data_IF_091865790888
#
_entry.id   IF_091865790888
#
_cell.length_a   1.000
_cell.length_b   1.000
_cell.length_c   1.000
_cell.angle_alpha   90.00
_cell.angle_beta   90.00
_cell.angle_gamma   90.00
#
_symmetry.space_group_name_H-M   'P 1'
#
loop_
_entity.id
_entity.type
_entity.pdbx_description
1 polymer ?
#
# COMPACT_ATOMS: atom_id res chain seq x y z
N UNK A 1 26.92 17.64 -16.13
CA UNK A 1 25.25 17.03 -16.55
C UNK A 1 25.95 15.25 -16.64
N UNK A 2 26.40 14.59 -16.24
CA UNK A 2 26.00 13.03 -16.73
C UNK A 2 25.69 12.70 -15.15
N UNK A 3 25.93 13.60 -13.90
CA UNK A 3 25.74 13.11 -12.27
C UNK A 3 24.43 13.18 -12.21
N UNK A 4 23.61 14.63 -12.88
CA UNK A 4 22.27 14.85 -12.47
C UNK A 4 21.48 13.72 -13.44
N UNK A 5 21.73 13.20 -14.36
CA UNK A 5 21.23 12.39 -15.30
C UNK A 5 21.29 10.66 -14.57
N UNK A 6 22.29 10.20 -14.27
CA UNK A 6 22.48 9.02 -12.90
C UNK A 6 21.64 8.90 -12.23
N UNK A 7 21.63 10.16 -11.54
CA UNK A 7 20.60 10.60 -10.05
C UNK A 7 19.52 10.49 -10.15
N UNK A 8 19.21 11.26 -11.32
CA UNK A 8 17.43 11.30 -11.65
C UNK A 8 16.55 9.25 -12.33
N UNK A 9 17.62 8.73 -13.03
CA UNK A 9 17.62 7.62 -13.37
C UNK A 9 17.40 6.68 -12.57
N UNK A 10 18.85 6.69 -11.01
CA UNK A 10 18.37 5.92 -10.05
C UNK A 10 17.13 6.08 -9.24
N UNK A 11 16.56 7.54 -9.03
CA UNK A 11 15.51 7.78 -8.72
C UNK A 11 14.27 7.52 -9.52
N UNK A 12 14.35 7.41 -10.85
CA UNK A 12 13.38 6.71 -11.04
C UNK A 12 13.50 4.97 -10.94
N UNK A 13 14.07 4.58 -11.14
CA UNK A 13 14.21 3.14 -10.93
C UNK A 13 13.83 2.69 -9.37
N UNK A 14 14.38 3.41 -8.73
CA UNK A 14 13.52 3.01 -6.93
C UNK A 14 12.39 3.60 -6.62
N UNK A 15 11.47 4.63 -7.45
CA UNK A 15 10.17 4.58 -7.70
C UNK A 15 9.52 3.71 -8.00
N UNK A 16 10.06 2.77 -9.10
CA UNK A 16 9.15 1.51 -9.80
C UNK A 16 9.71 0.75 -8.88
N UNK A 17 10.62 0.20 -8.14
CA UNK A 17 10.58 -0.66 -7.47
C UNK A 17 10.00 -0.80 -6.34
N UNK A 18 10.01 0.79 -6.00
CA UNK A 18 9.54 0.59 -4.03
C UNK A 18 8.20 0.39 -4.25
N UNK A 19 7.09 1.09 -5.53
CA UNK A 19 5.52 0.82 -5.84
C UNK A 19 5.41 -0.63 -6.78
N UNK A 20 6.16 -1.29 -7.13
CA UNK A 20 5.98 -2.50 -7.42
C UNK A 20 6.01 -4.05 -6.38
N UNK A 21 7.26 -3.35 -5.43
CA UNK A 21 7.03 -3.80 -4.03
C UNK A 21 5.51 -3.96 -3.31
N UNK A 22 5.46 -2.65 -2.98
CA UNK A 22 4.25 -2.23 -2.56
C UNK A 22 2.87 -3.02 -3.25
N UNK A 23 2.65 -2.56 -4.54
CA UNK A 23 1.63 -3.20 -5.06
C UNK A 23 1.54 -4.40 -5.06
N UNK A 24 2.88 -5.47 -5.54
CA UNK A 24 3.04 -7.12 -5.03
C UNK A 24 2.32 -6.96 -3.64
N UNK A 25 2.61 -6.73 -2.34
CA UNK A 25 2.46 -7.29 -1.03
C UNK A 25 1.09 -6.63 -1.23
N UNK A 26 0.09 -5.68 -1.65
CA UNK A 26 -0.66 -4.84 -1.48
C UNK A 26 -1.81 -6.21 -2.49
N UNK A 27 -1.43 -6.56 -3.35
CA UNK A 27 -2.21 -7.56 -4.02
C UNK A 27 -2.30 -8.94 -3.23
N UNK A 28 -0.87 -9.56 -2.45
CA UNK A 28 -1.29 -10.64 -1.92
C UNK A 28 -1.62 -10.48 -0.90
N UNK A 29 -1.76 -9.70 0.14
CA UNK A 29 -2.31 -9.07 1.16
C UNK A 29 -3.88 -9.41 0.88
N UNK A 30 -4.39 -8.44 -0.31
CA UNK A 30 -6.02 -8.13 -0.36
C UNK A 30 -6.33 -9.58 -1.03
N UNK A 31 -5.58 -10.43 -1.84
CA UNK A 31 -6.24 -11.74 -2.98
C UNK A 31 -6.22 -12.78 -2.30
N UNK A 32 -5.13 -13.07 -1.17
CA UNK A 32 -4.62 -14.36 -1.04
C UNK A 32 -4.85 -14.28 0.48
N UNK A 33 -4.04 -13.70 1.27
CA UNK A 33 -3.83 -13.73 2.51
C UNK A 33 -5.43 -13.64 3.58
N UNK A 34 -6.05 -12.17 3.16
CA UNK A 34 -7.26 -11.69 3.53
C UNK A 34 -8.36 -12.85 3.48
N UNK A 35 -8.57 -13.66 1.96
CA UNK A 35 -9.58 -14.29 1.79
C UNK A 35 -8.70 -15.97 2.74
N UNK A 36 -8.06 -16.04 2.26
CA UNK A 36 -7.79 -17.43 3.57
C UNK A 36 -8.00 -17.11 5.00
N UNK A 37 -7.40 -16.04 5.86
CA UNK A 37 -7.87 -16.13 7.14
C UNK A 37 -9.52 -15.73 7.02
N UNK A 38 -10.22 -15.73 5.89
CA UNK A 38 -11.74 -15.69 6.10
C UNK A 38 -12.04 -17.20 5.40
N UNK A 39 -11.62 -17.73 5.40
CA UNK A 39 -11.83 -19.03 5.13
C UNK A 39 -11.34 -20.05 6.25
N UNK A 40 -10.24 -19.49 7.08
CA UNK A 40 -9.76 -20.33 7.99
C UNK A 40 -10.88 -20.49 9.09
N UNK A 41 -10.70 -21.96 9.71
CA UNK A 41 -11.37 -22.50 10.82
C UNK A 41 -10.34 -22.04 12.29
N UNK A 42 -10.44 -20.91 12.26
CA UNK A 42 -9.22 -20.56 13.65
C UNK A 42 -10.32 -19.98 14.47
N UNK A 43 -9.72 -20.14 15.82
CA UNK A 43 -10.65 -19.31 16.82
C UNK A 43 -10.61 -17.81 16.75
N UNK A 44 -11.48 -17.06 17.12
CA UNK A 44 -11.89 -15.45 16.71
C UNK A 44 -10.46 -15.31 17.86
N UNK A 45 -9.86 -15.49 18.45
CA UNK A 45 -8.76 -15.03 19.23
C UNK A 45 -7.88 -15.15 18.46
N UNK A 46 -6.79 -16.19 17.92
CA UNK A 46 -6.05 -16.21 16.89
C UNK A 46 -5.70 -15.81 15.83
N UNK A 47 -7.57 -15.78 15.04
CA UNK A 47 -7.73 -14.80 14.11
C UNK A 47 -7.27 -13.73 14.24
N UNK A 48 -7.60 -12.89 15.18
CA UNK A 48 -7.27 -11.42 15.69
C UNK A 48 -5.64 -11.69 16.02
N UNK A 49 -5.04 -12.12 16.47
CA UNK A 49 -3.86 -11.94 16.99
C UNK A 49 -2.97 -12.41 15.68
N UNK A 50 -3.48 -13.48 14.52
CA UNK A 50 -2.52 -13.49 13.21
C UNK A 50 -3.21 -11.73 12.17
N UNK A 51 -4.09 -11.62 12.53
CA UNK A 51 -4.49 -10.57 11.34
C UNK A 51 -3.80 -9.13 11.85
N UNK A 52 -3.87 -9.09 13.61
CA UNK A 52 -3.39 -7.90 13.85
C UNK A 52 -1.62 -8.03 13.72
N UNK A 53 -0.65 -9.19 13.84
CA UNK A 53 0.37 -9.40 13.50
C UNK A 53 0.91 -8.51 12.20
N UNK A 54 -0.13 -9.29 10.98
CA UNK A 54 0.43 -8.92 9.74
C UNK A 54 -0.01 -7.55 9.36
N UNK A 55 -1.18 -7.02 10.25
CA UNK A 55 -1.42 -5.49 9.90
C UNK A 55 0.07 -4.76 10.69
N UNK A 56 0.31 -4.58 11.71
CA UNK A 56 1.63 -4.23 12.56
C UNK A 56 2.52 -4.13 11.85
N UNK A 57 2.99 -5.83 11.46
CA UNK A 57 4.34 -5.85 10.90
C UNK A 57 4.54 -4.98 9.21
N UNK A 58 3.34 -5.33 8.19
CA UNK A 58 3.01 -4.69 7.43
C UNK A 58 3.25 -3.06 7.45
N UNK A 59 2.58 -2.46 8.14
CA UNK A 59 2.96 -0.95 8.28
C UNK A 59 4.35 -0.60 8.71
N UNK A 60 5.35 -1.08 9.55
CA UNK A 60 6.48 -1.22 9.87
C UNK A 60 7.15 -0.68 8.68
N UNK A 61 7.54 -1.45 7.91
CA UNK A 61 8.30 -1.50 6.32
C UNK A 61 7.13 -0.72 5.13
N UNK A 62 6.03 -0.91 5.30
CA UNK A 62 5.35 -0.23 4.02
C UNK A 62 5.56 1.29 4.03
N UNK A 63 5.34 1.74 5.85
CA UNK A 63 5.57 3.37 5.77
C UNK A 63 6.36 4.27 5.01
N UNK A 64 7.55 4.07 5.77
CA UNK A 64 8.61 4.50 5.21
C UNK A 64 8.85 4.22 4.02
N UNK A 65 8.82 3.06 3.40
CA UNK A 65 8.44 2.77 1.61
C UNK A 65 8.16 3.59 0.82
N UNK A 66 6.85 3.88 1.17
CA UNK A 66 5.51 4.63 0.31
C UNK A 66 6.38 6.25 0.50
N UNK A 67 6.82 6.62 1.91
CA UNK A 67 7.28 8.11 2.05
C UNK A 67 8.19 8.22 1.07
N UNK A 68 9.58 7.42 1.06
CA UNK A 68 10.54 7.16 -0.13
C UNK A 68 10.00 7.19 -1.54
N UNK A 69 9.37 6.27 -2.15
CA UNK A 69 8.64 6.10 -3.31
C UNK A 69 7.73 7.72 -3.70
N UNK A 70 6.99 8.13 -2.85
CA UNK A 70 6.28 9.35 -3.15
C UNK A 70 7.65 10.12 -3.63
N UNK A 71 8.72 10.43 -2.31
CA UNK A 71 9.49 11.51 -3.09
C UNK A 71 10.16 11.32 -3.99
N UNK A 72 10.40 10.36 -4.61
CA UNK A 72 11.58 9.65 -5.38
C UNK A 72 10.63 10.09 -6.55
N UNK A 73 9.14 9.97 -7.07
CA UNK A 73 8.31 10.01 -7.93
C UNK A 73 8.57 11.36 -8.31
N UNK A 74 8.02 12.37 -7.20
CA UNK A 74 7.86 13.79 -7.28
C UNK A 74 9.97 14.45 -7.18
N UNK A 75 10.61 13.77 -7.00
CA UNK A 75 11.93 14.61 -7.71
C UNK A 75 12.06 14.33 -9.01
N UNK A 76 11.29 12.72 -9.78
CA UNK A 76 11.73 12.73 -11.03
C UNK A 76 10.72 13.66 -11.84
N UNK A 77 9.39 13.89 -11.64
CA UNK A 77 8.84 14.74 -11.99
C UNK A 77 8.69 16.02 -11.92
N UNK A 78 9.76 16.49 -11.25
CA UNK A 78 10.21 17.85 -11.10
C UNK A 78 11.42 18.34 -11.96
N UNK A 79 12.13 17.18 -12.09
CA UNK A 79 13.11 17.32 -13.29
C UNK A 79 12.52 17.57 -14.77
N UNK A 80 11.81 16.62 -14.93
CA UNK A 80 10.97 16.56 -16.31
C UNK A 80 10.06 17.62 -16.46
N UNK A 81 9.71 18.07 -15.07
CA UNK A 81 9.08 19.47 -15.44
C UNK A 81 10.33 20.60 -15.85
N UNK A 82 11.19 21.07 -15.44
CA UNK A 82 11.99 21.60 -15.30
C UNK A 82 13.09 21.83 -16.36
N UNK A 83 13.58 20.51 -16.45
CA UNK A 83 14.11 20.52 -17.45
C UNK A 83 14.06 19.30 -18.87
N UNK A 84 12.94 19.78 -19.56
CA UNK A 84 12.18 18.51 -20.83
C UNK A 84 13.24 18.83 -21.76
N UNK A 85 13.25 17.18 -22.08
CA UNK A 85 14.02 16.42 -22.58
C UNK A 85 13.63 17.42 -24.47
N UNK A 86 15.12 17.34 -24.79
CA UNK A 86 14.56 17.80 -26.24
C UNK A 86 13.99 17.42 -27.40
N UNK A 87 13.53 16.24 -27.56
CA UNK A 87 13.45 15.06 -28.08
C UNK A 87 11.91 14.37 -27.24
N UNK A 88 10.84 14.45 -27.63
CA UNK A 88 9.79 14.19 -26.90
C UNK A 88 9.44 13.14 -27.83
N UNK A 89 10.16 11.63 -28.37
CA UNK A 89 9.78 10.29 -28.65
C UNK A 89 10.17 9.71 -27.56
N UNK A 90 9.66 9.34 -26.47
CA UNK A 90 9.39 8.22 -26.15
C UNK A 90 8.26 7.31 -26.62
N UNK A 91 8.55 6.28 -27.13
CA UNK A 91 7.69 5.37 -27.95
C UNK A 91 6.77 4.80 -27.12
N UNK A 92 6.66 4.49 -25.49
CA UNK A 92 5.32 4.27 -24.94
C UNK A 92 4.58 5.24 -24.05
N UNK A 93 4.78 6.55 -24.15
CA UNK A 93 4.03 7.58 -23.55
C UNK A 93 2.76 7.88 -24.91
N UNK A 94 3.03 7.11 -26.01
CA UNK A 94 2.05 7.44 -26.86
C UNK A 94 0.67 6.54 -26.89
N UNK A 95 0.23 5.52 -25.56
CA UNK A 95 -0.70 4.75 -25.27
C UNK A 95 -1.84 6.35 -24.54
N UNK A 96 -1.05 7.12 -23.83
CA UNK A 96 -2.52 7.36 -22.84
C UNK A 96 -0.98 9.06 -23.25
N UNK A 97 -2.07 10.24 -23.89
CA UNK A 97 -1.16 11.65 -24.53
C UNK A 97 -1.10 12.28 -23.32
N UNK A 98 -0.41 11.87 -22.11
CA UNK A 98 0.08 12.27 -21.05
C UNK A 98 1.72 12.80 -20.79
N UNK A 99 2.40 13.58 -20.67
CA UNK A 99 3.46 13.25 -20.52
C UNK A 99 4.33 12.29 -19.68
N UNK A 100 5.30 12.09 -19.57
CA UNK A 100 6.10 11.65 -18.57
C UNK A 100 6.49 11.74 -17.23
N UNK A 101 6.64 13.39 -17.27
CA UNK A 101 6.13 14.19 -16.00
C UNK A 101 4.88 14.14 -15.11
N UNK A 102 3.82 14.48 -15.94
CA UNK A 102 2.63 14.07 -15.86
C UNK A 102 2.39 12.97 -14.91
N UNK A 103 2.68 11.82 -15.92
CA UNK A 103 2.30 10.31 -14.84
C UNK A 103 2.89 10.16 -13.91
N UNK A 104 4.19 10.44 -13.71
CA UNK A 104 4.98 10.38 -12.61
C UNK A 104 4.53 11.37 -11.23
N UNK A 105 4.08 12.49 -11.77
CA UNK A 105 3.11 12.93 -11.06
C UNK A 105 1.45 12.64 -10.48
N UNK A 106 1.00 12.35 -11.23
CA UNK A 106 0.10 11.65 -11.13
C UNK A 106 0.08 10.28 -10.05
N UNK A 107 1.02 8.84 -10.79
CA UNK A 107 1.30 7.96 -9.50
C UNK A 107 1.69 8.26 -7.97
N UNK A 108 2.83 10.00 -7.93
CA UNK A 108 3.08 9.98 -6.70
C UNK A 108 1.79 10.53 -5.71
N UNK A 109 0.83 11.50 -6.44
CA UNK A 109 -0.51 11.85 -5.41
C UNK A 109 -1.31 11.08 -5.34
N UNK A 110 -1.77 9.88 -6.09
CA UNK A 110 -1.89 8.47 -6.04
C UNK A 110 -1.54 7.45 -4.71
N UNK A 111 -0.48 7.27 -4.22
CA UNK A 111 0.12 6.88 -3.28
C UNK A 111 0.00 7.93 -1.97
N UNK A 112 -0.29 9.12 -2.03
CA UNK A 112 -0.66 10.29 -1.44
C UNK A 112 -1.93 9.58 -0.67
N UNK A 113 -3.04 9.30 -1.64
CA UNK A 113 -4.69 9.62 -1.69
C UNK A 113 -4.44 8.10 -1.05
N UNK A 114 -3.33 7.17 -1.41
CA UNK A 114 -3.94 5.34 -0.65
C UNK A 114 -3.54 6.12 0.96
N UNK A 115 -2.55 6.36 1.12
CA UNK A 115 -2.18 6.93 2.52
C UNK A 115 -3.33 7.52 3.12
N UNK A 116 -3.87 8.70 2.78
CA UNK A 116 -5.45 9.19 3.01
C UNK A 116 -6.39 8.48 3.25
N UNK A 117 -6.76 7.77 2.12
CA UNK A 117 -7.60 6.58 1.94
C UNK A 117 -7.72 5.41 3.70
N UNK A 118 -5.88 4.79 3.51
CA UNK A 118 -6.00 3.89 4.37
C UNK A 118 -6.42 4.79 5.63
N UNK A 119 -5.89 6.04 6.53
CA UNK A 119 -5.61 6.19 7.45
C UNK A 119 -7.51 6.87 7.45
N UNK A 120 -7.77 7.30 6.59
CA UNK A 120 -9.63 7.87 6.87
C UNK A 120 -10.26 6.67 6.98
N UNK A 121 -10.51 5.97 6.10
CA UNK A 121 -11.75 4.69 5.62
C UNK A 121 -11.27 3.52 6.56
N UNK A 122 -9.94 2.77 6.34
CA UNK A 122 -9.43 1.67 7.05
C UNK A 122 -9.48 1.77 8.16
N UNK A 123 -8.75 2.88 8.51
CA UNK A 123 -7.73 3.08 10.36
C UNK A 123 -9.10 3.11 11.22
N UNK A 124 -10.16 3.91 11.31
CA UNK A 124 -11.17 4.17 12.31
C UNK A 124 -11.42 3.59 12.76
N UNK A 125 -12.05 2.88 12.34
CA UNK A 125 -13.40 1.70 12.78
C UNK A 125 -12.52 0.22 13.08
N UNK A 126 -11.82 -0.21 12.03
CA UNK A 126 -11.47 -1.85 11.97
C UNK A 126 -9.98 -1.83 12.75
N UNK A 127 -9.07 -0.94 12.70
CA UNK A 127 -8.15 -1.23 13.23
C UNK A 127 -7.86 -0.64 14.60
N UNK A 128 -9.18 0.29 15.26
CA UNK A 128 -8.96 0.27 16.70
C UNK A 128 -10.05 -0.82 17.35
N UNK A 129 -11.04 -1.47 16.57
CA UNK A 129 -11.63 -2.57 17.28
C UNK A 129 -10.42 -3.45 17.08
N UNK A 130 -9.89 -3.60 16.31
CA UNK A 130 -8.90 -5.12 16.49
C UNK A 130 -7.87 -5.02 17.03
N UNK A 131 -7.34 -3.54 17.82
CA UNK A 131 -5.99 -3.24 18.45
C UNK A 131 -7.28 -3.47 20.18
N UNK A 132 -8.16 -3.53 20.45
CA UNK A 132 -8.95 -3.37 21.34
C UNK A 132 -9.21 -4.81 21.58
N UNK A 133 -9.15 -5.92 20.82
CA UNK A 133 -9.57 -7.19 20.93
C UNK A 133 -8.58 -7.86 21.10
N UNK A 134 -7.31 -7.47 20.20
CA UNK A 134 -5.90 -7.89 20.36
C UNK A 134 -5.36 -7.43 22.28
N UNK A 135 -5.89 -6.11 22.49
CA UNK A 135 -5.60 -6.12 24.20
C UNK A 135 -6.29 -6.83 25.13
N UNK A 136 -7.37 -6.97 25.27
CA UNK A 136 -8.41 -7.94 25.79
C UNK A 136 -7.50 -9.65 25.96
N UNK A 137 -7.71 -9.90 24.17
CA UNK A 137 -6.69 -11.30 24.37
C UNK A 137 -5.57 -11.34 24.88
N UNK A 138 -4.71 -9.96 24.95
CA UNK A 138 -3.16 -9.99 25.72
C UNK A 138 -3.80 -10.64 27.64
N UNK A 139 -4.60 -9.39 28.15
CA UNK A 139 -4.76 -9.55 29.50
C UNK A 139 -5.31 -10.52 29.88
N UNK A 140 -6.83 -11.15 28.93
CA UNK A 140 -7.14 -12.61 29.47
C UNK A 140 -5.75 -13.74 29.67
N UNK A 141 -5.06 -13.79 28.75
CA UNK A 141 -3.80 -15.06 28.19
C UNK A 141 -2.55 -14.30 29.29
N UNK A 142 -2.69 -13.41 30.32
CA UNK A 142 -1.64 -12.81 31.35
C UNK A 142 -2.43 -13.29 32.49
N UNK A 143 -3.73 -13.07 32.34
CA UNK A 143 -4.49 -13.81 33.77
C UNK A 143 -4.79 -15.14 33.26
N UNK A 144 -4.38 -16.30 32.90
CA UNK A 144 -4.87 -17.70 32.62
C UNK A 144 -6.21 -18.13 32.59
N UNK A 145 -6.87 -16.81 31.68
CA UNK A 145 -8.36 -16.80 31.33
C UNK A 145 -8.61 -17.00 30.19
N UNK A 146 -9.25 -18.05 29.41
CA UNK A 146 -9.85 -18.01 28.47
C UNK A 146 -10.11 -16.63 27.29
N UNK A 147 -9.10 -16.38 26.93
CA UNK A 147 -9.92 -14.96 26.25
C UNK A 147 -11.59 -15.17 25.13
N UNK A 148 -12.68 -14.68 25.57
CA UNK A 148 -13.84 -14.77 25.03
C UNK A 148 -13.98 -13.48 24.04
N UNK A 149 -14.38 -13.81 22.51
CA UNK A 149 -13.80 -13.23 21.17
C UNK A 149 -15.21 -13.01 20.87
N UNK A 150 -16.07 -12.12 19.90
CA UNK A 150 -17.53 -12.79 19.24
C UNK A 150 -17.12 -13.28 18.02
N UNK A 151 -16.98 -14.39 17.43
CA UNK A 151 -16.06 -14.45 16.35
C UNK A 151 -17.08 -14.11 14.80
N UNK A 152 -18.28 -14.24 15.24
CA UNK A 152 -18.78 -12.92 13.78
C UNK A 152 -18.64 -11.80 13.96
N UNK A 153 -18.64 -11.03 15.06
CA UNK A 153 -17.96 -9.82 14.80
C UNK A 153 -16.53 -9.23 14.56
N UNK A 154 -15.35 -10.28 14.32
CA UNK A 154 -14.45 -10.46 14.00
C UNK A 154 -14.51 -11.00 12.22
N UNK A 155 -14.97 -11.61 11.84
CA UNK A 155 -15.31 -11.80 10.58
C UNK A 155 -16.12 -10.72 9.68
N UNK A 156 -17.00 -10.02 9.94
CA UNK A 156 -17.86 -8.64 9.78
C UNK A 156 -16.91 -8.07 9.22
N UNK A 157 -15.81 -7.58 10.18
CA UNK A 157 -14.65 -6.72 9.94
C UNK A 157 -13.49 -6.70 9.34
N UNK A 158 -13.58 -8.04 9.07
CA UNK A 158 -12.43 -8.92 8.94
C UNK A 158 -12.80 -8.98 6.90
N UNK A 159 -13.87 -9.14 6.73
CA UNK A 159 -14.54 -8.91 5.13
C UNK A 159 -14.40 -7.24 4.88
N UNK A 160 -15.21 -6.72 5.66
CA UNK A 160 -15.13 -5.18 5.64
C UNK A 160 -13.44 -4.85 5.21
N UNK A 161 -12.82 -5.29 6.22
CA UNK A 161 -11.14 -5.11 5.60
C UNK A 161 -10.80 -5.59 4.34
N UNK A 162 -10.85 -6.74 4.23
CA UNK A 162 -10.62 -6.88 2.91
C UNK A 162 -11.23 -6.77 1.36
N UNK A 163 -12.61 -6.05 1.46
CA UNK A 163 -12.95 -5.45 0.67
C UNK A 163 -12.11 -3.87 0.61
N UNK A 164 -12.15 -2.97 1.53
CA UNK A 164 -11.09 -2.02 1.31
C UNK A 164 -9.97 -2.56 0.65
N UNK A 165 -9.15 -3.45 1.47
CA UNK A 165 -7.84 -3.91 0.63
C UNK A 165 -8.00 -3.55 -0.75
N UNK A 166 -8.82 -4.59 -1.10
CA UNK A 166 -8.73 -4.83 -2.83
C UNK A 166 -8.68 -3.52 -3.30
N UNK A 167 -9.46 -2.42 -2.84
CA UNK A 167 -9.33 -1.19 -3.74
C UNK A 167 -8.38 -0.77 -3.29
N UNK A 168 -7.67 -0.64 -2.05
CA UNK A 168 -6.34 -0.23 -1.83
C UNK A 168 -5.35 -0.73 -2.96
N UNK A 169 -4.89 -2.30 -2.77
CA UNK A 169 -4.62 -2.53 -4.50
C UNK A 169 -5.00 -2.33 -6.03
N UNK A 170 -6.32 -1.82 -6.53
CA UNK A 170 -6.40 -1.37 -7.35
C UNK A 170 -5.72 -0.11 -7.79
N UNK A 171 -5.65 0.62 -6.53
CA UNK A 171 -4.49 2.26 -7.10
C UNK A 171 -3.39 2.05 -6.81
N UNK A 172 -2.78 1.11 -6.02
CA UNK A 172 -1.34 0.64 -6.22
C UNK A 172 -1.19 0.36 -8.04
N UNK A 173 -1.80 -1.40 -8.06
CA UNK A 173 -1.51 -0.93 -9.27
C UNK A 173 -1.57 -0.17 -10.46
N UNK A 174 -3.01 0.53 -10.61
CA UNK A 174 -2.87 1.85 -11.49
C UNK A 174 -1.73 3.00 -11.10
N UNK A 175 -1.26 2.92 -9.88
CA UNK A 175 -0.19 3.83 -9.68
C UNK A 175 1.14 3.18 -10.52
N UNK A 176 1.16 2.42 -10.44
CA UNK A 176 2.65 1.35 -11.23
C UNK A 176 2.60 1.10 -12.48
N UNK A 177 0.96 1.38 -12.97
CA UNK A 177 1.02 1.06 -14.49
C UNK A 177 1.47 2.45 -14.96
N UNK A 178 0.62 3.49 -14.76
CA UNK A 178 1.38 4.91 -14.84
C UNK A 178 2.81 5.45 -14.59
N UNK A 179 3.03 4.41 -13.95
CA UNK A 179 4.81 5.24 -13.60
C UNK A 179 5.43 3.89 -14.78
N UNK A 180 5.06 2.90 -15.10
CA UNK A 180 5.84 1.65 -15.71
C UNK A 180 5.60 1.96 -17.22
N UNK A 181 4.24 2.97 -17.79
CA UNK A 181 4.39 3.32 -18.88
C UNK A 181 5.01 4.78 -19.34
N UNK A 182 5.70 4.94 -17.98
CA UNK A 182 6.22 6.64 -18.17
C UNK A 182 7.90 6.03 -18.29
N UNK A 183 7.98 4.87 -19.00
CA UNK A 183 9.27 4.41 -19.25
C UNK A 183 9.41 4.47 -20.68
#
# INVERSE_FOLDING_TARGET
>A
MSYLTSFVNASKLYGVAGLGIMTGVSIAASMNTMPALLESNLPADKLVEVWYNLTKEGNIIATPLTLSTIGALFFVAYQRYTHPPLLHITTLSSYIHISEGVQLGISGALLIGVGLYTRILMTPKTIHRLRERKKTIDVAKRRGLEPHVEAHGVKTDLHHWSTLSRFRSGMYATALLLVVTSF
#
